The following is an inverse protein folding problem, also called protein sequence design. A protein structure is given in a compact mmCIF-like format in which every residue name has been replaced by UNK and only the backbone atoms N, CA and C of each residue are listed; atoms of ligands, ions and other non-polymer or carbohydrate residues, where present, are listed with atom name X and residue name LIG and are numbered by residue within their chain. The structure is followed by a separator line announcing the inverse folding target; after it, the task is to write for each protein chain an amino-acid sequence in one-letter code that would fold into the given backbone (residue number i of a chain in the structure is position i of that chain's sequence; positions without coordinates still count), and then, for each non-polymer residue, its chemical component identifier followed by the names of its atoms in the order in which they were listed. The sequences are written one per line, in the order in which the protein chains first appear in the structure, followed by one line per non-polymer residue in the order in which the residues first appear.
data_IF_227071981373
#
_entry.id   IF_227071981373
#
_cell.length_a   1.000
_cell.length_b   1.000
_cell.length_c   1.000
_cell.angle_alpha   90.00
_cell.angle_beta   90.00
_cell.angle_gamma   90.00
#
_symmetry.space_group_name_H-M   'P 1'
#
loop_
_entity.id
_entity.type
_entity.pdbx_description
1 polymer ?
#
# COMPACT_ATOMS: atom_id res chain seq x y z
N UNK A 1 -17.14 1.77 -21.53
CA UNK A 1 -17.46 2.54 -20.13
C UNK A 1 -16.98 1.58 -19.09
N UNK A 2 -16.26 0.99 -19.10
CA UNK A 2 -15.68 0.34 -17.90
C UNK A 2 -14.65 0.78 -17.52
N UNK A 3 -13.52 1.19 -18.76
CA UNK A 3 -11.64 1.76 -18.74
C UNK A 3 -12.18 3.11 -18.17
N UNK A 4 -12.64 3.91 -18.16
CA UNK A 4 -12.76 5.63 -18.22
C UNK A 4 -12.71 5.99 -16.46
N UNK A 5 -13.87 4.63 -15.74
CA UNK A 5 -13.79 5.06 -14.67
C UNK A 5 -12.69 4.05 -13.72
N UNK A 6 -11.88 3.71 -14.25
CA UNK A 6 -10.50 2.63 -13.88
C UNK A 6 -9.58 3.50 -13.60
N UNK A 7 -9.34 4.63 -14.70
CA UNK A 7 -8.35 5.77 -14.67
C UNK A 7 -8.79 6.94 -13.76
N UNK A 8 -9.75 7.11 -14.04
CA UNK A 8 -9.47 8.54 -13.09
C UNK A 8 -9.77 8.41 -11.82
N UNK A 9 -10.41 6.66 -11.14
CA UNK A 9 -9.76 6.40 -9.74
C UNK A 9 -7.91 6.83 -9.28
N UNK A 10 -7.41 5.61 -10.38
CA UNK A 10 -6.27 6.20 -10.76
C UNK A 10 -5.45 7.61 -10.24
N UNK A 11 -5.65 8.38 -11.14
CA UNK A 11 -5.43 9.40 -11.21
C UNK A 11 -5.37 10.32 -10.16
N UNK A 12 -6.69 9.95 -9.38
CA UNK A 12 -7.17 10.47 -7.61
C UNK A 12 -6.19 10.14 -6.69
N UNK A 13 -5.71 8.86 -6.53
CA UNK A 13 -4.93 8.15 -5.82
C UNK A 13 -3.61 8.52 -5.96
N UNK A 14 -3.03 8.73 -7.28
CA UNK A 14 -2.03 9.28 -7.34
C UNK A 14 -1.50 11.35 -7.27
N UNK A 15 -2.63 11.53 -7.29
CA UNK A 15 -2.95 12.67 -6.96
C UNK A 15 -2.77 13.14 -5.37
N UNK A 16 -3.03 12.54 -4.57
CA UNK A 16 -3.35 12.21 -3.07
C UNK A 16 -1.64 11.84 -2.63
N UNK A 17 -0.61 13.01 -3.06
CA UNK A 17 0.65 13.18 -2.71
C UNK A 17 1.31 12.94 -1.02
N UNK A 18 0.10 13.85 -0.70
CA UNK A 18 0.21 13.96 1.13
C UNK A 18 0.05 12.78 2.12
N UNK A 19 -0.56 11.64 1.24
CA UNK A 19 -0.82 10.41 2.33
C UNK A 19 -0.29 9.37 1.94
N UNK A 20 -0.05 8.30 2.00
CA UNK A 20 0.17 6.77 1.61
C UNK A 20 -0.73 6.47 1.50
N UNK A 21 -1.23 5.63 0.34
CA UNK A 21 -1.93 4.88 0.01
C UNK A 21 -1.61 3.39 -0.63
N UNK A 22 -1.93 2.36 0.00
CA UNK A 22 -1.38 1.08 -0.25
C UNK A 22 -2.67 0.40 -0.24
N UNK A 23 -2.63 -0.03 -1.78
CA UNK A 23 -3.15 -1.39 -1.96
C UNK A 23 -3.15 -2.59 -2.25
N UNK A 24 -3.75 -3.75 -1.56
CA UNK A 24 -3.36 -4.88 -1.24
C UNK A 24 -4.47 -6.24 -1.98
N UNK A 25 -4.01 -7.20 -2.19
CA UNK A 25 -4.79 -8.51 -2.20
C UNK A 25 -5.58 -9.30 -1.13
N UNK A 26 -6.03 -9.99 -1.14
CA UNK A 26 -6.44 -10.96 -0.41
C UNK A 26 -5.55 -11.68 0.42
N UNK A 27 -4.50 -11.97 -0.41
CA UNK A 27 -3.40 -12.03 0.78
C UNK A 27 -2.19 -11.89 1.27
N UNK A 28 -2.65 -10.05 1.13
CA UNK A 28 -1.80 -8.88 1.85
C UNK A 28 -1.15 -8.36 0.94
N UNK A 29 -0.56 -8.68 -0.36
CA UNK A 29 0.52 -8.66 -1.15
C UNK A 29 0.11 -7.24 -1.95
N UNK A 30 1.12 -6.82 -1.74
CA UNK A 30 1.47 -5.20 -2.51
C UNK A 30 0.72 -5.22 -3.98
N UNK A 31 -0.27 -4.46 -4.30
CA UNK A 31 -0.99 -4.10 -6.06
C UNK A 31 -0.88 -3.10 -6.37
N UNK A 32 -0.56 -1.92 -5.42
CA UNK A 32 -0.55 -0.44 -5.88
C UNK A 32 0.15 0.01 -5.28
N UNK A 33 1.01 1.37 -5.05
CA UNK A 33 1.81 2.20 -4.56
C UNK A 33 1.77 3.66 -4.67
N UNK A 34 1.41 4.36 -4.24
CA UNK A 34 0.90 5.97 -4.61
C UNK A 34 1.89 6.68 -4.86
N UNK A 35 2.61 7.93 -5.09
CA UNK A 35 3.84 8.59 -4.92
C UNK A 35 3.98 8.84 -3.23
N UNK A 36 2.53 9.19 -2.26
CA UNK A 36 2.96 9.31 -1.19
C UNK A 36 3.21 8.19 0.14
N UNK A 37 2.53 7.02 -0.85
CA UNK A 37 3.55 6.07 -0.02
C UNK A 37 5.01 5.92 -0.46
N UNK A 38 5.62 6.23 -1.49
CA UNK A 38 7.08 6.38 -1.67
C UNK A 38 7.44 7.48 -0.92
N UNK A 39 6.61 8.94 -0.89
CA UNK A 39 7.58 9.78 -0.01
C UNK A 39 7.49 9.23 1.51
N UNK A 40 6.32 8.57 2.27
CA UNK A 40 6.06 8.27 3.88
C UNK A 40 7.51 7.09 4.05
N UNK A 41 7.68 6.24 3.03
CA UNK A 41 8.21 4.72 3.31
C UNK A 41 9.29 4.68 2.69
N UNK A 42 10.11 5.29 1.56
CA UNK A 42 11.22 5.22 1.11
C UNK A 42 11.08 4.30 -0.46
N UNK A 43 10.07 4.02 -0.37
CA UNK A 43 10.09 2.76 -1.55
C UNK A 43 10.19 2.83 -2.82
N UNK A 44 10.31 2.19 -3.95
CA UNK A 44 10.06 2.59 -5.03
C UNK A 44 8.88 1.73 -5.29
N UNK A 45 7.60 2.39 -6.27
CA UNK A 45 6.25 1.10 -6.17
C UNK A 45 7.04 -0.36 -6.95
N UNK A 46 7.95 -0.05 -7.89
CA UNK A 46 8.55 -1.53 -8.55
C UNK A 46 9.44 -2.44 -7.35
N UNK A 47 9.72 -1.57 -6.53
CA UNK A 47 10.56 -2.59 -5.24
C UNK A 47 9.60 -2.89 -4.35
N UNK A 48 8.46 -2.26 -3.92
CA UNK A 48 6.88 -3.44 -2.90
C UNK A 48 6.15 -3.76 -4.16
N UNK A 49 5.58 -3.66 -4.83
CA UNK A 49 4.35 -4.08 -5.69
C UNK A 49 4.92 -5.88 -5.68
N UNK A 50 4.01 -6.85 -5.42
CA UNK A 50 4.20 -7.97 -5.57
C UNK A 50 4.52 -8.40 -3.90
N UNK A 51 4.96 -7.70 -2.99
CA UNK A 51 4.88 -7.90 -1.69
C UNK A 51 4.48 -8.10 -0.92
N UNK A 52 4.58 -8.90 0.27
CA UNK A 52 3.32 -8.54 1.27
C UNK A 52 3.54 -7.08 2.02
N UNK A 53 2.44 -6.91 2.42
CA UNK A 53 2.05 -5.13 3.33
C UNK A 53 2.78 -5.71 4.67
N UNK A 54 3.26 -6.95 5.12
CA UNK A 54 4.00 -6.84 6.43
C UNK A 54 4.82 -6.49 6.20
N UNK A 55 5.58 -5.94 5.78
CA UNK A 55 7.26 -5.18 5.53
C UNK A 55 7.30 -4.26 6.02
N UNK A 56 5.95 -3.11 5.91
CA UNK A 56 5.95 -2.13 6.57
C UNK A 56 5.97 -2.26 8.27
N UNK A 57 5.55 -2.84 8.06
CA UNK A 57 5.47 -3.20 10.18
C UNK A 57 6.64 -3.02 10.56
N UNK A 58 6.93 -2.43 11.75
CA UNK A 58 8.55 -2.86 12.65
C UNK A 58 8.00 -4.16 13.45
N UNK A 59 9.21 -5.11 13.98
CA UNK A 59 9.07 -6.45 14.38
C UNK A 59 7.90 -5.98 15.59
N UNK A 60 7.90 -4.77 16.11
CA UNK A 60 7.57 -4.03 17.81
C UNK A 60 5.71 -4.02 17.32
N UNK A 61 4.78 -4.01 16.18
CA UNK A 61 4.17 -3.64 15.50
C UNK A 61 3.12 -5.31 15.20
N UNK A 62 4.16 -6.09 14.71
CA UNK A 62 3.70 -7.61 14.73
C UNK A 62 3.43 -7.97 15.93
N UNK A 63 4.58 -7.94 16.96
CA UNK A 63 4.23 -8.38 18.47
C UNK A 63 2.75 -8.14 18.90
N UNK A 64 2.43 -6.62 18.66
CA UNK A 64 1.48 -6.18 19.33
C UNK A 64 0.43 -6.98 18.62
N UNK A 65 0.15 -6.98 17.60
CA UNK A 65 -1.19 -7.92 16.45
C UNK A 65 -1.25 -9.37 17.33
N UNK A 66 -0.46 -9.90 17.36
CA UNK A 66 0.07 -11.83 17.50
C UNK A 66 -0.72 -11.20 19.20
N UNK A 67 -0.18 -11.04 20.06
CA UNK A 67 -0.74 -10.31 21.07
C UNK A 67 -2.41 -10.24 21.66
N UNK A 68 -2.98 -9.56 20.59
CA UNK A 68 -4.57 -9.56 20.65
C UNK A 68 -4.98 -10.72 20.20
N UNK A 69 -4.50 -11.49 19.27
CA UNK A 69 -5.27 -12.70 18.64
C UNK A 69 -5.28 -13.76 19.54
N UNK A 70 -4.46 -13.76 20.87
CA UNK A 70 -4.59 -14.87 22.13
C UNK A 70 -5.53 -14.79 22.74
#
# INVERSE_FOLDING_TARGET
MATTARHHLNQIIESAIDFAIVVTDLNGDVTDWNQGATNVFGWETEEIVGKTIECIFTPEDKRIERAQEE
#
